data_IF_805862013493
#
_entry.id   IF_805862013493
#
_cell.length_a   1.000
_cell.length_b   1.000
_cell.length_c   1.000
_cell.angle_alpha   90.00
_cell.angle_beta   90.00
_cell.angle_gamma   90.00
#
_symmetry.space_group_name_H-M   'P 1'
#
loop_
_entity.id
_entity.type
_entity.pdbx_description
1 polymer ?
#
# COMPACT_ATOMS: atom_id res chain seq x y z
N UNK A 1 -8.14 25.40 -13.97
CA UNK A 1 -8.12 24.46 -12.39
C UNK A 1 -8.89 23.24 -12.49
N UNK A 2 -7.94 22.63 -13.23
CA UNK A 2 -8.59 20.67 -13.91
C UNK A 2 -8.59 20.29 -12.49
N UNK A 3 -10.22 19.67 -11.82
CA UNK A 3 -10.46 18.46 -10.58
C UNK A 3 -9.67 17.35 -11.87
N UNK A 4 -8.63 16.75 -10.94
CA UNK A 4 -8.56 15.18 -11.28
C UNK A 4 -9.90 14.65 -10.51
N UNK A 5 -10.62 13.79 -11.67
CA UNK A 5 -11.20 13.33 -10.90
C UNK A 5 -10.77 12.15 -10.38
N UNK A 6 -10.64 11.39 -9.01
CA UNK A 6 -9.96 10.31 -8.90
C UNK A 6 -10.90 9.26 -9.08
N UNK A 7 -10.25 8.47 -9.97
CA UNK A 7 -10.99 7.06 -10.70
C UNK A 7 -11.86 6.26 -9.30
N UNK A 8 -12.91 6.15 -9.50
CA UNK A 8 -14.11 5.56 -8.57
C UNK A 8 -13.70 3.77 -8.81
N UNK A 9 -12.47 3.37 -8.36
CA UNK A 9 -12.86 2.38 -8.73
C UNK A 9 -13.90 1.32 -7.78
N UNK A 10 -14.49 0.17 -8.38
CA UNK A 10 -14.80 -0.69 -6.94
C UNK A 10 -13.74 -1.24 -6.10
N UNK A 11 -13.92 -1.90 -5.07
CA UNK A 11 -12.99 -2.55 -3.99
C UNK A 11 -12.58 -3.55 -5.03
N UNK A 12 -11.73 -4.13 -5.39
CA UNK A 12 -11.43 -5.47 -5.78
C UNK A 12 -11.26 -6.34 -4.75
N UNK A 13 -11.90 -7.20 -4.18
CA UNK A 13 -11.64 -7.86 -2.95
C UNK A 13 -10.96 -9.52 -3.04
N UNK A 14 -10.78 -9.60 -4.68
CA UNK A 14 -9.85 -10.74 -5.09
C UNK A 14 -8.95 -10.26 -6.11
N UNK A 15 -7.81 -10.65 -6.30
CA UNK A 15 -7.03 -10.74 -7.05
C UNK A 15 -7.42 -11.60 -8.08
N UNK A 16 -8.78 -12.17 -8.62
CA UNK A 16 -9.34 -13.36 -8.82
C UNK A 16 -8.83 -13.88 -10.15
N UNK A 17 -7.85 -12.89 -11.13
CA UNK A 17 -7.86 -13.79 -12.65
C UNK A 17 -6.08 -14.00 -12.19
N UNK A 18 -5.55 -14.12 -10.76
CA UNK A 18 -4.16 -14.90 -10.39
C UNK A 18 -4.09 -15.98 -9.81
N UNK A 19 -2.94 -16.72 -10.06
CA UNK A 19 -3.19 -18.02 -9.76
C UNK A 19 -2.34 -18.04 -8.25
N UNK A 20 -1.57 -16.94 -7.90
CA UNK A 20 -1.09 -17.05 -6.29
C UNK A 20 -1.44 -15.25 -5.82
N UNK A 21 -1.69 -15.31 -4.38
CA UNK A 21 -1.48 -13.61 -3.31
C UNK A 21 -0.59 -13.18 -3.74
N UNK A 22 -0.33 -12.00 -4.54
CA UNK A 22 0.61 -11.10 -4.28
C UNK A 22 2.01 -11.27 -2.88
N UNK A 23 2.87 -11.43 -3.46
CA UNK A 23 3.92 -11.28 -2.08
C UNK A 23 4.05 -10.02 -1.62
N UNK A 24 3.93 -10.05 0.05
CA UNK A 24 4.75 -8.63 0.29
C UNK A 24 6.04 -8.18 -0.03
N UNK A 25 6.13 -7.12 -0.48
CA UNK A 25 7.13 -6.50 -1.22
C UNK A 25 8.74 -6.66 0.04
N UNK A 26 9.40 -6.60 -0.36
CA UNK A 26 10.99 -6.85 0.58
C UNK A 26 11.83 -6.14 -0.75
N UNK A 27 12.02 -5.06 0.55
CA UNK A 27 13.58 -4.37 -0.77
C UNK A 27 14.55 -5.28 -0.36
N UNK A 28 15.38 -5.84 -1.46
CA UNK A 28 16.56 -6.77 -1.45
C UNK A 28 18.13 -5.92 -0.26
N UNK A 29 18.53 -6.62 -0.87
CA UNK A 29 19.91 -5.61 -0.48
C UNK A 29 20.41 -4.62 -1.07
N UNK A 30 20.68 -3.76 -0.60
CA UNK A 30 21.01 -2.71 -1.71
C UNK A 30 20.68 -2.30 -2.51
N UNK A 31 19.36 -2.73 -2.38
CA UNK A 31 18.39 -2.58 -3.99
C UNK A 31 18.56 -1.10 -4.51
N UNK A 32 19.06 0.29 -3.24
CA UNK A 32 19.20 1.69 -4.47
C UNK A 32 20.30 1.66 -4.84
N UNK A 33 21.07 0.58 -4.88
CA UNK A 33 22.66 0.66 -5.73
C UNK A 33 22.10 -0.42 -7.26
N UNK A 34 20.95 -0.82 -6.74
CA UNK A 34 20.51 -1.98 -8.07
C UNK A 34 19.95 -1.03 -9.56
N UNK A 35 20.42 -1.94 -10.82
CA UNK A 35 20.41 -1.72 -11.65
C UNK A 35 18.70 -0.85 -12.24
N UNK A 36 17.25 -1.80 -11.84
CA UNK A 36 16.29 -1.57 -11.41
C UNK A 36 15.98 -0.09 -10.81
N UNK A 37 16.12 0.08 -9.58
CA UNK A 37 16.03 1.74 -9.21
C UNK A 37 17.41 2.95 -9.95
N UNK A 38 17.71 3.11 -10.48
CA UNK A 38 18.64 3.46 -11.62
C UNK A 38 17.30 3.82 -12.60
N UNK A 39 17.01 2.72 -13.38
CA UNK A 39 15.91 2.84 -14.13
C UNK A 39 14.79 3.63 -14.04
N UNK A 40 14.66 3.14 -12.90
CA UNK A 40 12.92 3.94 -11.83
C UNK A 40 13.26 5.35 -11.88
N UNK A 41 14.39 6.11 -11.78
CA UNK A 41 14.44 7.18 -11.47
C UNK A 41 14.61 7.93 -12.98
N UNK A 42 14.78 7.41 -13.84
CA UNK A 42 15.39 7.96 -15.47
C UNK A 42 14.59 7.56 -16.50
N UNK A 43 13.65 6.63 -16.57
CA UNK A 43 12.86 6.61 -17.37
C UNK A 43 11.46 7.29 -16.99
N UNK A 44 10.56 7.92 -18.33
CA UNK A 44 8.97 7.96 -17.87
C UNK A 44 8.23 6.67 -17.47
N UNK A 45 7.41 7.03 -16.75
CA UNK A 45 6.44 5.77 -16.83
C UNK A 45 5.30 6.16 -17.26
N UNK A 46 5.00 5.53 -18.73
CA UNK A 46 3.40 6.15 -19.40
C UNK A 46 2.37 4.86 -18.96
N UNK A 47 2.21 4.15 -17.93
CA UNK A 47 1.35 3.66 -17.39
C UNK A 47 0.08 4.29 -16.75
N UNK A 48 -0.90 3.98 -15.93
CA UNK A 48 -2.03 4.43 -15.20
C UNK A 48 -2.70 2.81 -14.74
N UNK A 49 -3.29 3.68 -13.32
CA UNK A 49 -4.50 2.57 -12.45
C UNK A 49 -5.37 1.46 -13.47
N UNK A 50 -5.68 0.01 -12.87
CA UNK A 50 -6.30 -0.76 -13.56
C UNK A 50 -7.60 -0.92 -12.90
N UNK A 51 -6.89 -0.92 -11.68
CA UNK A 51 -8.20 -0.77 -10.27
C UNK A 51 -6.99 -0.38 -8.59
N UNK A 52 -7.90 -0.77 -7.91
CA UNK A 52 -7.65 -0.06 -6.14
C UNK A 52 -6.46 -1.22 -6.11
N UNK A 53 -6.22 -1.97 -6.33
CA UNK A 53 -4.23 -2.92 -6.51
C UNK A 53 -3.61 -3.14 -7.22
N UNK A 54 -3.53 -2.61 -8.65
CA UNK A 54 -3.07 -3.04 -9.39
C UNK A 54 -3.21 -1.52 -10.67
N UNK A 55 -1.81 -1.84 -11.64
CA UNK A 55 -1.83 -0.82 -12.50
C UNK A 55 -0.99 -1.34 -13.79
N UNK A 56 -0.93 -0.51 -14.92
CA UNK A 56 0.18 -0.99 -15.64
C UNK A 56 1.27 -0.04 -15.88
N UNK A 57 2.50 -0.64 -15.90
CA UNK A 57 3.84 0.34 -15.84
C UNK A 57 3.80 0.30 -16.89
N UNK A 58 4.69 1.20 -17.89
CA UNK A 58 5.20 0.99 -19.07
C UNK A 58 6.36 2.29 -19.28
N UNK A 59 7.69 1.35 -18.99
CA UNK A 59 9.10 2.25 -18.87
C UNK A 59 9.76 2.97 -20.24
N UNK A 60 10.18 3.77 -20.87
CA UNK A 60 10.64 4.09 -22.14
C UNK A 60 11.40 3.00 -22.23
N UNK A 61 12.41 2.22 -21.58
CA UNK A 61 13.34 0.99 -22.28
C UNK A 61 13.22 -0.29 -22.14
N UNK A 62 11.47 -0.33 -21.69
CA UNK A 62 10.52 -1.36 -21.75
C UNK A 62 9.94 -1.95 -22.96
N UNK A 63 10.48 -2.80 -23.36
CA UNK A 63 9.83 -3.35 -24.83
C UNK A 63 7.51 -3.15 -24.97
N UNK A 64 7.73 -3.84 -23.87
CA UNK A 64 6.11 -3.70 -23.37
C UNK A 64 5.64 -3.47 -22.10
N UNK A 65 4.39 -2.73 -22.00
CA UNK A 65 4.10 -2.33 -20.33
C UNK A 65 3.66 -3.80 -19.77
N UNK A 66 3.47 -3.46 -18.27
CA UNK A 66 3.80 -5.07 -17.16
C UNK A 66 2.63 -4.27 -16.32
N UNK A 67 2.00 -5.12 -16.04
CA UNK A 67 1.03 -5.35 -15.32
C UNK A 67 1.27 -5.77 -13.79
N UNK A 68 1.15 -4.56 -12.90
CA UNK A 68 2.05 -4.33 -11.31
C UNK A 68 1.08 -4.16 -10.50
N UNK A 69 0.63 -5.13 -9.64
CA UNK A 69 -0.20 -4.98 -7.86
C UNK A 69 1.17 -4.25 -7.15
N UNK A 70 0.45 -3.11 -6.71
CA UNK A 70 1.23 -2.17 -5.66
C UNK A 70 0.21 -1.56 -4.95
N UNK A 71 -0.17 -2.38 -3.27
CA UNK A 71 -1.29 -1.93 -2.44
C UNK A 71 -0.71 -2.32 -1.11
N UNK A 72 -1.57 -1.54 -0.12
CA UNK A 72 -1.49 -1.87 1.37
C UNK A 72 -2.47 -2.48 1.32
N UNK A 73 -1.94 -3.22 2.40
CA UNK A 73 -2.69 -4.80 2.86
C UNK A 73 -2.70 -5.02 4.40
N UNK A 74 -3.45 -4.72 5.35
CA UNK A 74 -2.80 -4.52 6.84
C UNK A 74 -1.51 -3.64 6.82
N UNK A 75 -0.39 -3.85 7.44
CA UNK A 75 0.51 -3.04 7.95
C UNK A 75 1.53 -3.73 6.25
N UNK A 76 1.08 -4.01 4.96
CA UNK A 76 2.50 -4.18 4.21
C UNK A 76 1.74 -3.72 3.08
N UNK A 77 3.18 -3.72 2.37
CA UNK A 77 2.56 -3.36 1.35
C UNK A 77 3.21 -4.58 0.29
N UNK A 78 1.75 -4.86 -0.77
CA UNK A 78 1.65 -5.56 -2.03
C UNK A 78 2.34 -5.28 -3.03
N UNK A 79 3.23 -6.47 -3.37
CA UNK A 79 3.66 -6.18 -4.85
C UNK A 79 4.09 -7.11 -5.32
N UNK A 80 3.65 -7.40 -6.72
CA UNK A 80 3.56 -8.23 -8.07
C UNK A 80 4.09 -7.77 -9.19
N UNK A 81 4.66 -8.22 -10.26
CA UNK A 81 5.09 -7.85 -11.48
C UNK A 81 4.94 -9.25 -12.39
N UNK A 82 4.44 -9.23 -13.79
CA UNK A 82 4.51 -10.05 -14.62
C UNK A 82 5.71 -10.18 -15.37
N UNK A 83 6.45 -9.47 -15.13
CA UNK A 83 7.78 -9.60 -16.01
C UNK A 83 8.93 -10.00 -15.78
N UNK A 84 9.50 -11.01 -16.29
CA UNK A 84 10.50 -12.08 -15.49
C UNK A 84 11.71 -11.49 -14.43
N UNK A 85 12.04 -10.34 -14.76
CA UNK A 85 12.59 -9.85 -13.48
C UNK A 85 12.20 -9.75 -12.65
N UNK A 86 11.03 -9.71 -12.02
CA UNK A 86 10.47 -9.73 -10.97
C UNK A 86 10.35 -11.40 -10.28
N UNK A 87 9.94 -12.10 -11.26
CA UNK A 87 9.63 -13.81 -10.79
C UNK A 87 10.97 -14.38 -10.31
N UNK A 88 12.02 -13.83 -10.49
CA UNK A 88 13.60 -14.21 -10.28
C UNK A 88 13.98 -13.33 -8.87
N UNK A 89 13.84 -12.11 -9.17
CA UNK A 89 14.72 -10.91 -7.77
C UNK A 89 13.60 -10.80 -7.15
N UNK A 90 12.24 -11.23 -7.13
CA UNK A 90 11.22 -10.25 -6.37
C UNK A 90 11.35 -8.84 -6.36
N UNK A 91 12.00 -8.23 -7.22
CA UNK A 91 12.45 -6.71 -7.54
C UNK A 91 12.94 -6.30 -8.69
N UNK A 92 12.19 -5.09 -9.46
CA UNK A 92 12.16 -4.83 -10.73
C UNK A 92 12.09 -3.58 -11.19
N UNK A 93 12.40 -3.13 -12.37
CA UNK A 93 12.39 -1.93 -12.88
C UNK A 93 10.75 -1.37 -12.54
N UNK A 94 9.91 -2.06 -12.92
CA UNK A 94 7.97 -1.55 -12.91
C UNK A 94 7.88 -1.31 -11.35
N UNK A 95 8.34 -2.27 -10.40
CA UNK A 95 7.93 -2.25 -9.12
C UNK A 95 9.20 -1.27 -8.22
N UNK A 96 10.22 -1.07 -8.98
CA UNK A 96 10.87 0.54 -8.30
C UNK A 96 10.35 1.31 -8.86
N UNK A 97 9.46 1.43 -10.10
CA UNK A 97 9.11 2.84 -10.35
C UNK A 97 7.62 3.42 -9.70
N UNK A 98 7.17 2.36 -9.46
CA UNK A 98 6.11 2.49 -8.55
C UNK A 98 6.73 2.74 -6.84
N UNK A 99 7.36 2.25 -6.58
CA UNK A 99 8.00 2.75 -5.53
C UNK A 99 8.35 4.04 -5.46
N UNK A 100 9.04 4.48 -6.32
CA UNK A 100 9.77 6.25 -6.78
C UNK A 100 8.49 6.78 -6.51
N UNK A 101 8.11 7.08 -7.79
CA UNK A 101 6.38 7.56 -7.85
C UNK A 101 5.72 7.48 -6.56
N UNK A 102 5.27 6.70 -6.06
CA UNK A 102 5.02 6.87 -4.77
C UNK A 102 5.76 7.70 -3.62
N UNK A 103 7.09 7.35 -3.16
CA UNK A 103 7.56 8.91 -2.32
C UNK A 103 7.34 9.47 -3.29
N UNK A 104 7.40 9.95 -4.19
CA UNK A 104 7.02 11.30 -4.37
C UNK A 104 6.04 12.23 -4.48
N UNK A 105 4.80 11.16 -4.34
CA UNK A 105 3.74 11.85 -4.13
C UNK A 105 2.73 12.14 -6.06
N UNK A 106 3.35 11.19 -6.85
CA UNK A 106 3.48 11.29 -8.31
C UNK A 106 2.11 10.37 -8.55
N UNK A 107 1.74 9.39 -7.62
CA UNK A 107 0.58 7.98 -7.46
C UNK A 107 0.38 7.75 -6.28
N UNK A 108 -0.68 7.37 -6.55
CA UNK A 108 -1.54 7.17 -4.60
C UNK A 108 -1.51 5.70 -5.24
N UNK A 109 -1.63 5.12 -3.41
CA UNK A 109 -1.58 3.55 -3.49
C UNK A 109 -3.16 3.30 -2.26
N UNK A 110 -3.59 2.50 -2.40
CA UNK A 110 -5.11 2.07 -1.74
C UNK A 110 -4.50 1.28 -1.11
N UNK A 111 -5.48 1.26 0.26
CA UNK A 111 -5.34 0.26 0.86
C UNK A 111 -6.50 -0.46 1.51
N UNK A 112 -6.45 -2.34 0.92
CA UNK A 112 -7.85 -3.12 0.11
C UNK A 112 -8.28 -3.06 1.89
N UNK A 113 -8.19 -3.25 2.83
CA UNK A 113 -8.69 -3.49 4.04
C UNK A 113 -9.48 -2.10 3.97
N UNK A 114 -8.97 -1.12 4.25
CA UNK A 114 -9.42 0.09 4.66
C UNK A 114 -10.66 0.92 4.08
N UNK A 115 -10.28 0.45 2.47
CA UNK A 115 -10.48 1.68 1.47
C UNK A 115 -9.83 2.83 1.51
N UNK A 116 -8.64 3.08 1.88
CA UNK A 116 -8.19 4.27 2.24
C UNK A 116 -6.46 4.78 1.06
N UNK A 117 -6.83 5.54 0.25
CA UNK A 117 -5.86 6.36 -0.26
C UNK A 117 -5.11 7.24 0.13
N UNK A 118 -3.61 6.41 -0.39
CA UNK A 118 -2.39 6.96 0.39
C UNK A 118 -1.25 7.98 -0.88
N UNK A 119 -1.20 9.31 -0.68
CA UNK A 119 -0.60 9.94 -1.96
C UNK A 119 0.90 9.86 -1.64
N UNK A 120 1.04 9.38 -0.54
CA UNK A 120 2.82 9.26 -0.10
C UNK A 120 2.77 7.92 1.19
N UNK A 121 3.97 6.89 1.67
CA UNK A 121 3.90 6.46 2.10
C UNK A 121 3.46 7.10 3.74
N UNK A 122 2.44 6.25 4.51
CA UNK A 122 1.94 6.49 5.55
C UNK A 122 2.91 6.95 7.13
N UNK A 123 2.97 7.64 7.73
CA UNK A 123 4.02 7.68 8.87
C UNK A 123 4.02 6.35 9.66
N UNK A 124 2.79 5.11 9.37
CA UNK A 124 3.33 4.44 10.27
C UNK A 124 3.39 3.02 9.00
N UNK A 125 3.83 3.24 7.75
CA UNK A 125 4.25 2.45 6.97
C UNK A 125 6.26 1.54 7.25
N UNK A 126 6.31 0.54 7.15
CA UNK A 126 7.75 0.30 7.08
C UNK A 126 8.08 -0.76 6.02
N UNK A 127 8.98 -0.81 5.45
CA UNK A 127 9.27 -1.60 4.42
C UNK A 127 9.58 -3.42 4.81
N UNK A 128 9.66 -3.65 6.34
CA UNK A 128 9.54 -4.85 6.78
C UNK A 128 9.23 -4.62 8.11
N UNK A 129 7.91 -4.91 8.30
CA UNK A 129 7.11 -4.47 9.85
C UNK A 129 7.68 -5.72 10.36
N UNK A 130 7.39 -6.44 11.51
CA UNK A 130 7.40 -7.27 12.09
C UNK A 130 5.90 -8.05 12.19
N UNK A 131 5.55 -9.01 11.95
CA UNK A 131 4.25 -10.05 12.14
C UNK A 131 3.33 -9.03 13.42
N UNK A 132 2.32 -8.68 12.94
CA UNK A 132 1.16 -8.71 14.20
C UNK A 132 0.06 -9.85 13.62
N UNK A 133 0.11 -10.31 15.25
CA UNK A 133 -1.27 -11.40 14.60
C UNK A 133 -2.52 -10.43 15.16
N UNK A 134 -3.61 -10.89 14.13
CA UNK A 134 -4.85 -10.02 14.71
C UNK A 134 -5.18 -8.43 13.74
N UNK A 135 -4.26 -8.60 13.25
CA UNK A 135 -4.19 -7.39 12.27
C UNK A 135 -5.90 -7.65 11.22
N UNK A 136 -5.80 -8.79 10.95
CA UNK A 136 -6.90 -9.45 9.75
C UNK A 136 -8.42 -9.56 10.55
N UNK A 137 -8.39 -9.33 11.96
CA UNK A 137 -9.32 -9.17 12.67
C UNK A 137 -9.92 -8.32 12.98
N UNK A 138 -9.58 -6.95 12.96
CA UNK A 138 -9.95 -5.99 13.00
C UNK A 138 -11.00 -5.31 11.57
N UNK A 139 -12.09 -4.76 11.75
CA UNK A 139 -12.78 -4.28 10.85
C UNK A 139 -12.11 -2.93 10.43
N UNK A 140 -12.31 -2.90 9.26
CA UNK A 140 -11.82 -1.48 8.38
C UNK A 140 -11.32 -0.57 9.00
N UNK A 141 -12.60 0.32 9.76
CA UNK A 141 -12.38 1.42 11.24
C UNK A 141 -11.60 1.10 12.20
N UNK A 142 -11.38 -0.33 12.86
CA UNK A 142 -10.34 -0.33 14.01
C UNK A 142 -9.00 -0.37 13.48
N UNK A 143 -8.94 -1.15 12.18
CA UNK A 143 -7.64 -1.01 11.37
C UNK A 143 -7.03 -0.20 10.58
N UNK A 144 -7.39 1.37 10.41
CA UNK A 144 -7.55 2.71 9.72
C UNK A 144 -7.14 3.43 11.33
N UNK A 145 -7.95 3.23 12.11
CA UNK A 145 -7.74 3.64 13.91
C UNK A 145 -6.56 3.90 14.19
N UNK A 146 -6.13 1.89 14.44
CA UNK A 146 -5.07 1.39 15.12
C UNK A 146 -3.88 1.84 14.37
N UNK A 147 -3.39 1.36 13.09
CA UNK A 147 -2.14 2.06 11.94
C UNK A 147 -1.87 3.20 12.23
N UNK A 148 -2.70 4.41 12.22
CA UNK A 148 -2.40 5.69 12.22
C UNK A 148 -2.40 5.77 13.54
N UNK A 149 -2.92 5.87 14.89
CA UNK A 149 -2.44 6.15 16.13
C UNK A 149 -1.85 5.18 16.70
N UNK A 150 -1.98 3.65 16.67
CA UNK A 150 -1.18 3.20 17.82
C UNK A 150 0.83 2.83 17.36
N UNK A 151 0.05 2.51 15.98
CA UNK A 151 1.70 2.18 14.90
C UNK A 151 1.98 3.24 14.40
N UNK A 152 1.21 4.16 14.05
CA UNK A 152 1.68 5.52 13.17
C UNK A 152 2.24 7.02 14.35
N UNK A 153 1.74 6.74 15.54
CA UNK A 153 1.74 7.44 17.07
C UNK A 153 1.51 8.65 16.32
N UNK A 154 0.22 8.67 15.71
CA UNK A 154 -0.68 10.05 15.77
C UNK A 154 -1.61 10.31 16.57
N UNK A 155 -1.98 11.69 17.12
CA UNK A 155 -2.47 11.53 18.48
C UNK A 155 -4.25 11.52 17.91
N UNK A 156 -4.88 10.28 19.19
CA UNK A 156 -6.44 10.33 18.29
C UNK A 156 -7.31 11.51 18.32
N UNK A 157 -7.04 12.91 18.47
CA UNK A 157 -7.79 14.45 18.18
C UNK A 157 -6.93 14.96 17.19
N UNK A 158 -6.31 14.77 16.46
CA UNK A 158 -5.79 14.96 15.46
C UNK A 158 -6.32 13.66 14.40
N UNK A 159 -5.68 12.81 14.66
CA UNK A 159 -6.61 11.56 13.86
C UNK A 159 -8.07 12.09 13.16
N UNK A 160 -9.07 12.14 14.37
CA UNK A 160 -9.92 12.27 14.55
C UNK A 160 -10.33 13.92 13.69
N UNK A 161 -9.64 14.66 13.75
CA UNK A 161 -10.04 15.72 12.85
C UNK A 161 -9.57 15.50 11.59
N UNK A 162 -8.88 14.89 11.17
CA UNK A 162 -8.05 15.08 9.89
C UNK A 162 -8.93 13.78 9.02
N UNK A 163 -9.82 13.20 9.80
CA UNK A 163 -10.96 11.82 9.40
C UNK A 163 -12.38 12.51 9.16
N UNK A 164 -12.57 13.43 9.84
CA UNK A 164 -13.97 14.00 10.24
C UNK A 164 -14.68 13.17 11.15
N UNK A 165 -14.20 12.29 11.92
CA UNK A 165 -14.74 11.66 13.07
C UNK A 165 -14.90 12.22 14.24
N UNK A 166 -16.01 12.10 15.60
CA UNK A 166 -15.24 11.99 16.65
C UNK A 166 -14.58 11.70 17.51
N UNK A 167 -13.94 12.45 18.00
CA UNK A 167 -12.61 12.23 19.13
C UNK A 167 -13.45 10.20 20.07
N UNK A 168 -14.23 10.62 20.57
CA UNK A 168 -14.99 8.96 21.19
C UNK A 168 -14.84 8.43 20.36
N UNK A 169 -15.84 8.69 19.36
CA UNK A 169 -15.92 7.16 18.13
C UNK A 169 -14.42 6.67 17.90
N UNK A 170 -13.14 7.36 17.45
CA UNK A 170 -12.03 7.08 17.24
C UNK A 170 -11.19 6.15 18.77
N UNK A 171 -12.08 6.90 20.24
CA UNK A 171 -11.36 6.08 21.09
C UNK A 171 -11.91 4.68 21.22
N UNK A 172 -13.13 4.80 20.77
CA UNK A 172 -13.62 3.25 21.05
C UNK A 172 -13.25 2.77 20.31
N UNK A 173 -12.67 2.69 18.76
CA UNK A 173 -12.32 1.81 17.68
C UNK A 173 -10.88 1.49 18.17
N UNK A 174 -10.24 2.91 18.88
CA UNK A 174 -8.75 1.74 19.58
C UNK A 174 -9.13 0.85 20.44
N UNK A 175 -9.87 1.15 21.56
CA UNK A 175 -10.34 -0.03 22.47
C UNK A 175 -10.53 -1.11 22.23
N UNK A 176 -11.34 -1.65 21.24
CA UNK A 176 -12.20 -2.56 20.00
C UNK A 176 -10.77 -2.99 19.44
N UNK A 177 -10.08 -2.31 18.74
CA UNK A 177 -8.82 -2.61 18.31
C UNK A 177 -7.63 -3.52 19.32
N UNK A 178 -7.99 -3.19 20.25
CA UNK A 178 -6.83 -3.35 21.86
C UNK A 178 -7.29 -4.52 21.81
N UNK A 179 -8.05 -4.78 22.20
CA UNK A 179 -8.90 -5.92 22.94
C UNK A 179 -8.63 -6.93 21.73
N UNK A 180 -9.19 -7.16 20.44
CA UNK A 180 -8.47 -7.85 19.42
C UNK A 180 -7.49 -8.45 19.26
N UNK A 181 -6.25 -7.32 19.13
CA UNK A 181 -4.98 -7.40 19.07
C UNK A 181 -4.35 -7.98 20.50
N UNK A 182 -4.91 -7.76 21.15
CA UNK A 182 -4.43 -8.65 22.97
C UNK A 182 -4.89 -9.54 23.75
N UNK A 183 -5.49 -10.36 23.21
CA UNK A 183 -6.42 -11.54 23.53
C UNK A 183 -6.51 -11.67 25.07
N UNK A 184 -7.54 -11.38 25.37
CA UNK A 184 -8.45 -12.13 26.59
C UNK A 184 -9.83 -12.35 25.88
N UNK A 185 -10.20 -13.44 25.09
CA UNK A 185 -11.44 -14.17 25.27
C UNK A 185 -11.36 -14.88 26.58
N UNK A 186 -12.39 -13.97 27.19
CA UNK A 186 -12.76 -14.67 28.53
C UNK A 186 -13.83 -16.32 28.32
#
# INVERSE_FOLDING_TARGET
MSRSESPTFEPSGTFDDRLDDPDTLRFPDEWKLSGSWQRAQREADRGGPINDAERMVWLDESDEPHRVTFALDGQRLLADCDCRGYRFNRWCAHVASCWWRWSRGEIAVQHLQTGREYPEPPAWFRHDPLPRAGLDDLTPAELDAYLHCDVGGEGVRAFARRTDRAAGTVGNLLTAARETMGGVRR
#
